data_IF_421548478812
#
_entry.id   IF_421548478812
#
_cell.length_a   1.000
_cell.length_b   1.000
_cell.length_c   1.000
_cell.angle_alpha   90.00
_cell.angle_beta   90.00
_cell.angle_gamma   90.00
#
_symmetry.space_group_name_H-M   'P 1'
#
loop_
_entity.id
_entity.type
_entity.pdbx_description
1 polymer ?
#
# COMPACT_ATOMS: atom_id res chain seq x y z
N UNK A 1 -3.32 -11.97 -15.60
CA UNK A 1 -4.43 -12.05 -14.51
C UNK A 1 -4.77 -10.72 -14.82
N UNK A 2 -6.27 -10.45 -15.30
CA UNK A 2 -6.95 -8.80 -15.80
C UNK A 2 -7.51 -8.65 -14.48
N UNK A 3 -7.07 -7.52 -14.02
CA UNK A 3 -7.62 -6.69 -13.44
C UNK A 3 -8.61 -5.44 -14.05
N UNK A 4 -9.96 -5.59 -13.81
CA UNK A 4 -10.70 -4.89 -14.01
C UNK A 4 -10.89 -3.36 -13.17
N UNK A 5 -10.80 -2.28 -13.68
CA UNK A 5 -11.04 -0.88 -13.09
C UNK A 5 -12.51 -0.93 -12.95
N UNK A 6 -13.97 -0.85 -11.95
CA UNK A 6 -15.03 0.09 -12.39
C UNK A 6 -14.61 0.88 -11.37
N UNK A 7 -14.91 1.96 -11.68
CA UNK A 7 -14.81 3.54 -11.18
C UNK A 7 -16.05 3.80 -10.91
N UNK A 8 -16.23 4.30 -9.79
CA UNK A 8 -17.87 5.42 -9.49
C UNK A 8 -17.28 7.08 -8.50
N UNK A 9 -16.80 7.77 -9.52
CA UNK A 9 -16.45 8.86 -9.09
C UNK A 9 -15.05 9.23 -7.88
N UNK A 10 -13.77 9.50 -8.49
CA UNK A 10 -12.46 9.59 -7.69
C UNK A 10 -12.61 11.31 -7.15
N UNK A 11 -13.02 11.49 -5.85
CA UNK A 11 -13.14 12.58 -5.60
C UNK A 11 -11.52 12.77 -5.06
N UNK A 12 -10.75 13.83 -5.56
CA UNK A 12 -9.15 13.77 -4.99
C UNK A 12 -9.35 14.92 -4.30
N UNK A 13 -9.08 14.56 -3.15
CA UNK A 13 -8.27 15.60 -2.08
C UNK A 13 -7.13 16.40 -1.91
N UNK A 14 -6.76 17.38 -2.62
CA UNK A 14 -5.48 18.04 -2.54
C UNK A 14 -5.59 18.80 -0.93
N UNK A 15 -5.18 18.21 -0.36
CA UNK A 15 -4.40 18.35 0.89
C UNK A 15 -3.69 19.46 0.81
N UNK A 16 -2.75 19.46 0.55
CA UNK A 16 -1.22 20.30 0.18
C UNK A 16 -1.38 21.01 -1.23
N UNK A 17 -1.14 22.29 -0.90
CA UNK A 17 -1.42 23.80 -1.86
C UNK A 17 -0.65 23.35 -2.82
N UNK A 18 0.73 22.86 -2.46
CA UNK A 18 2.32 22.49 -3.59
C UNK A 18 1.49 21.45 -4.59
N UNK A 19 1.02 20.65 -3.76
CA UNK A 19 0.34 19.39 -4.99
C UNK A 19 -0.19 19.56 -5.48
N UNK A 20 -1.72 20.45 -5.51
CA UNK A 20 -2.56 21.00 -6.79
C UNK A 20 -1.65 21.93 -7.42
N UNK A 21 -0.78 22.51 -7.10
CA UNK A 21 -0.28 23.39 -8.20
C UNK A 21 1.04 22.69 -9.07
N UNK A 22 1.66 21.69 -8.89
CA UNK A 22 2.05 20.66 -9.72
C UNK A 22 1.25 19.78 -10.60
N UNK A 23 -0.19 19.54 -10.26
CA UNK A 23 -1.11 18.68 -10.28
C UNK A 23 -0.82 17.64 -10.41
N UNK A 24 0.29 16.93 -9.02
CA UNK A 24 -0.24 15.64 -8.48
C UNK A 24 -0.96 15.28 -7.04
N UNK A 25 -0.99 14.54 -7.47
CA UNK A 25 -2.27 13.81 -6.28
C UNK A 25 -1.71 13.40 -5.03
N UNK A 26 -1.82 13.57 -4.21
CA UNK A 26 -1.60 13.68 -2.78
C UNK A 26 -2.09 12.60 -1.90
N UNK A 27 -3.53 12.42 -2.23
CA UNK A 27 -4.27 11.53 -1.46
C UNK A 27 -5.28 10.64 -2.78
N UNK A 28 -5.02 9.63 -2.81
CA UNK A 28 -6.04 8.64 -3.51
C UNK A 28 -6.97 7.88 -3.05
N UNK A 29 -8.16 7.19 -3.64
CA UNK A 29 -8.49 5.84 -3.72
C UNK A 29 -9.18 4.97 -4.82
N UNK A 30 -8.79 4.13 -4.56
CA UNK A 30 -8.95 2.90 -6.56
C UNK A 30 -9.43 1.69 -5.74
N UNK A 31 -10.16 0.89 -7.01
CA UNK A 31 -10.84 -0.33 -6.88
C UNK A 31 -10.35 -1.03 -7.98
N UNK A 32 -10.45 -2.24 -7.77
CA UNK A 32 -9.65 -3.22 -8.79
C UNK A 32 -10.34 -4.39 -8.56
N UNK A 33 -10.44 -4.85 -9.54
CA UNK A 33 -10.97 -6.05 -9.91
C UNK A 33 -10.78 -7.31 -10.85
N UNK A 34 -10.20 -8.42 -9.94
CA UNK A 34 -9.49 -9.31 -10.51
C UNK A 34 -10.59 -10.24 -11.42
N UNK A 35 -10.16 -10.78 -12.82
CA UNK A 35 -10.56 -12.21 -13.64
C UNK A 35 -11.19 -12.70 -12.54
N UNK A 36 -10.63 -12.93 -11.72
CA UNK A 36 -11.50 -14.32 -10.82
C UNK A 36 -12.08 -13.68 -9.75
N UNK A 37 -12.64 -12.78 -9.87
CA UNK A 37 -13.90 -11.24 -9.10
C UNK A 37 -13.57 -11.37 -7.54
N UNK A 38 -11.83 -11.32 -7.50
CA UNK A 38 -11.38 -10.88 -6.29
C UNK A 38 -11.57 -9.34 -6.25
N UNK A 39 -11.92 -8.45 -5.07
CA UNK A 39 -12.48 -7.07 -5.00
C UNK A 39 -11.16 -6.65 -3.82
N UNK A 40 -10.38 -5.79 -5.06
CA UNK A 40 -9.64 -5.11 -4.03
C UNK A 40 -9.66 -3.71 -3.55
N UNK A 41 -9.76 -3.43 -3.05
CA UNK A 41 -9.52 -1.56 -2.53
C UNK A 41 -8.26 -1.10 -2.03
N UNK A 42 -7.39 0.10 -2.81
CA UNK A 42 -6.44 0.83 -2.17
C UNK A 42 -6.89 2.05 -1.90
N UNK A 43 -6.79 2.58 -0.86
CA UNK A 43 -6.37 3.81 -0.74
C UNK A 43 -5.15 4.62 0.24
N UNK A 44 -4.49 5.73 -0.15
CA UNK A 44 -3.16 5.97 0.07
C UNK A 44 -2.96 7.67 0.33
N UNK A 45 -2.34 8.16 1.01
CA UNK A 45 -2.29 9.51 1.47
C UNK A 45 -0.80 10.24 1.36
N UNK A 46 0.17 11.13 1.29
CA UNK A 46 1.12 11.32 1.63
C UNK A 46 1.27 11.93 3.05
N UNK A 47 -0.32 12.50 3.78
CA UNK A 47 -0.14 13.17 4.97
C UNK A 47 -0.94 11.91 6.01
N UNK A 48 -0.14 10.94 6.54
CA UNK A 48 -0.80 10.41 7.98
C UNK A 48 0.29 10.84 9.07
N UNK A 49 -1.21 11.91 9.83
CA UNK A 49 -0.38 12.92 10.66
C UNK A 49 -0.34 12.01 11.94
N UNK A 50 -0.65 11.07 12.33
CA UNK A 50 -0.32 9.59 13.54
C UNK A 50 0.26 8.88 12.99
N UNK A 51 1.53 8.82 11.84
CA UNK A 51 2.39 8.29 11.70
C UNK A 51 2.47 7.35 10.20
N UNK A 52 3.48 6.90 10.01
CA UNK A 52 3.58 5.87 8.65
C UNK A 52 2.35 4.84 8.65
N UNK A 53 1.54 5.05 8.07
CA UNK A 53 0.06 4.08 7.83
C UNK A 53 0.36 3.42 6.93
N UNK A 54 1.09 1.65 6.99
CA UNK A 54 0.69 0.77 5.98
C UNK A 54 0.37 -0.69 6.52
N UNK A 55 -1.06 -0.78 6.39
CA UNK A 55 -1.93 -1.92 6.43
C UNK A 55 -2.41 -2.51 5.51
N UNK A 56 -2.86 -3.62 5.45
CA UNK A 56 -3.29 -4.60 4.40
C UNK A 56 -4.18 -5.69 5.25
N UNK A 57 -5.08 -6.17 4.51
CA UNK A 57 -6.45 -7.10 5.39
C UNK A 57 -6.51 -7.95 4.07
N UNK A 58 -6.65 -8.90 4.23
CA UNK A 58 -7.21 -9.87 2.87
C UNK A 58 -8.47 -11.31 3.95
N UNK A 59 -9.13 -10.49 2.99
CA UNK A 59 -10.63 -11.22 3.51
C UNK A 59 -11.36 -12.56 2.54
N UNK A 60 -11.25 -13.39 3.02
CA UNK A 60 -11.57 -14.64 2.25
C UNK A 60 -12.44 -15.85 2.82
N UNK A 61 -13.15 -16.72 2.85
CA UNK A 61 -14.27 -17.44 2.96
C UNK A 61 -13.81 -18.48 4.00
N UNK A 62 -12.43 -18.74 4.33
CA UNK A 62 -11.70 -19.77 5.30
C UNK A 62 -10.74 -18.77 6.15
N UNK A 63 -11.39 -17.67 6.28
CA UNK A 63 -10.72 -16.35 7.49
C UNK A 63 -10.04 -14.89 6.59
N UNK A 64 -9.56 -14.47 7.44
CA UNK A 64 -9.06 -12.88 7.52
C UNK A 64 -7.25 -13.16 7.76
N UNK A 65 -6.79 -12.50 7.44
CA UNK A 65 -5.08 -11.99 7.83
C UNK A 65 -5.57 -10.62 7.91
N UNK A 66 -4.76 -9.86 9.16
CA UNK A 66 -4.10 -8.78 9.07
C UNK A 66 -2.84 -7.95 8.95
N UNK A 67 -2.52 -7.25 8.45
CA UNK A 67 -0.96 -6.76 8.63
C UNK A 67 -0.96 -5.29 9.10
N UNK A 68 -1.09 -5.19 10.59
CA UNK A 68 -1.02 -3.89 10.93
C UNK A 68 0.12 -3.45 11.25
N UNK A 69 -0.14 -1.64 11.72
CA UNK A 69 1.00 -1.06 11.95
C UNK A 69 1.56 -1.28 12.99
N UNK A 70 2.92 -0.71 13.16
CA UNK A 70 3.92 -1.32 14.30
C UNK A 70 3.94 -0.48 15.08
N UNK A 71 4.29 -0.19 15.92
CA UNK A 71 4.47 0.61 17.45
C UNK A 71 6.13 0.11 17.54
N UNK A 72 7.03 0.97 18.59
CA UNK A 72 7.88 0.56 18.80
C UNK A 72 8.23 -0.33 19.93
N UNK A 73 7.18 -0.61 20.91
CA UNK A 73 6.95 -1.63 21.57
C UNK A 73 5.33 -2.24 21.72
N UNK A 74 5.21 -3.28 22.01
CA UNK A 74 4.03 -4.04 22.12
C UNK A 74 3.14 -3.58 23.54
N UNK A 75 3.67 -2.17 24.47
CA UNK A 75 3.18 -1.99 25.69
C UNK A 75 1.57 -1.07 25.20
N UNK A 76 0.99 -2.07 26.34
CA UNK A 76 -0.70 -1.20 26.27
C UNK A 76 -1.02 -0.70 28.08
N UNK A 77 -1.28 0.53 27.65
CA UNK A 77 -1.77 1.04 29.25
C UNK A 77 -3.68 1.40 29.59
N UNK A 78 -3.50 0.80 30.55
CA UNK A 78 -4.93 0.80 30.93
C UNK A 78 -4.92 1.46 32.61
N UNK A 79 -5.74 2.51 32.48
CA UNK A 79 -5.96 3.23 33.95
C UNK A 79 -7.22 3.34 34.08
N UNK A 80 -7.46 4.60 35.07
CA UNK A 80 -8.75 4.76 35.37
C UNK A 80 -9.62 5.43 34.33
N UNK A 81 -8.74 6.92 33.55
CA UNK A 81 -8.96 7.30 32.81
C UNK A 81 -9.05 6.80 30.99
N UNK A 82 -7.93 6.24 30.78
CA UNK A 82 -7.59 5.30 29.63
C UNK A 82 -8.08 3.95 29.76
N UNK A 83 -8.48 3.28 28.55
CA UNK A 83 -8.32 1.97 28.10
C UNK A 83 -7.15 1.58 26.63
N UNK A 84 -6.76 0.76 26.49
CA UNK A 84 -5.80 0.39 24.98
C UNK A 84 -5.26 1.44 24.72
N UNK A 85 -4.54 2.38 25.55
CA UNK A 85 -3.49 3.31 25.48
C UNK A 85 -2.34 2.69 24.70
N UNK A 86 -2.02 3.37 23.32
CA UNK A 86 -1.02 2.89 22.61
C UNK A 86 0.61 3.24 22.58
N UNK A 87 1.38 3.24 22.46
CA UNK A 87 2.50 4.01 21.87
C UNK A 87 2.44 4.51 20.17
N UNK A 88 2.52 5.72 19.83
CA UNK A 88 2.34 6.32 18.74
C UNK A 88 2.80 4.87 17.34
N UNK A 89 2.39 4.87 16.76
CA UNK A 89 3.39 3.94 15.39
C UNK A 89 4.38 4.69 14.76
N UNK A 90 5.26 3.99 14.29
CA UNK A 90 6.37 4.36 13.88
C UNK A 90 6.25 5.59 12.64
N UNK A 91 6.71 6.81 12.60
CA UNK A 91 6.73 7.94 12.24
C UNK A 91 7.00 8.16 11.01
N UNK A 92 8.10 7.37 10.48
CA UNK A 92 8.84 6.86 8.66
C UNK A 92 9.40 5.97 8.44
N UNK A 93 9.58 5.80 7.16
CA UNK A 93 9.52 4.42 6.54
C UNK A 93 10.75 3.95 7.38
N UNK A 94 11.83 4.94 7.52
CA UNK A 94 13.14 4.06 7.80
C UNK A 94 13.07 3.45 9.09
N UNK A 95 12.23 3.59 10.02
CA UNK A 95 12.24 3.06 11.01
C UNK A 95 11.06 1.41 10.69
N UNK A 96 10.22 2.08 10.19
CA UNK A 96 8.77 0.89 9.50
C UNK A 96 9.41 -0.24 9.00
N UNK A 97 10.58 0.09 8.07
CA UNK A 97 11.24 -0.93 7.24
C UNK A 97 12.67 -1.42 7.22
N UNK A 98 13.18 -1.04 8.71
CA UNK A 98 14.29 -1.64 8.91
C UNK A 98 14.65 -2.82 8.75
N UNK A 99 14.01 -3.76 9.16
CA UNK A 99 13.93 -4.89 8.77
C UNK A 99 13.39 -5.23 7.47
N UNK A 100 13.10 -5.24 6.74
CA UNK A 100 12.50 -5.55 5.28
C UNK A 100 13.64 -5.03 4.80
N UNK A 101 14.23 -4.10 5.13
CA UNK A 101 15.55 -3.94 4.23
C UNK A 101 16.98 -4.62 4.39
N UNK A 102 16.95 -4.86 5.42
CA UNK A 102 17.96 -6.23 6.13
C UNK A 102 17.82 -7.04 5.64
N UNK A 103 16.81 -7.97 5.38
CA UNK A 103 16.09 -8.71 4.83
C UNK A 103 16.44 -9.35 2.96
N UNK A 104 15.83 -8.07 2.88
CA UNK A 104 16.16 -7.49 1.02
C UNK A 104 17.29 -7.57 1.04
N UNK A 105 18.50 -7.15 1.69
CA UNK A 105 19.83 -7.40 1.55
C UNK A 105 19.78 -8.96 1.50
N UNK A 106 20.10 -9.55 2.19
CA UNK A 106 20.51 -10.57 2.84
C UNK A 106 19.99 -11.71 1.85
N UNK A 107 18.66 -11.49 1.77
CA UNK A 107 18.16 -12.16 0.33
C UNK A 107 18.83 -11.93 -1.19
N UNK A 108 18.87 -10.84 -1.54
CA UNK A 108 19.64 -10.83 -2.68
C UNK A 108 21.11 -11.40 -3.12
N UNK A 109 22.01 -10.87 -1.47
CA UNK A 109 23.05 -12.00 -1.51
C UNK A 109 22.96 -13.08 -1.29
N UNK A 110 21.68 -13.69 -0.82
CA UNK A 110 21.88 -15.20 -0.96
C UNK A 110 21.53 -16.01 -2.06
N UNK A 111 20.63 -14.64 -3.43
CA UNK A 111 20.42 -15.18 -4.90
C UNK A 111 22.08 -15.22 -5.29
N UNK A 112 22.78 -14.05 -5.43
CA UNK A 112 24.16 -14.00 -5.84
C UNK A 112 24.86 -15.18 -5.36
N UNK A 113 25.04 -15.59 -4.32
CA UNK A 113 25.76 -17.02 -4.08
C UNK A 113 25.05 -18.19 -4.47
N UNK A 114 24.10 -18.54 -4.43
CA UNK A 114 23.33 -19.36 -5.01
C UNK A 114 22.87 -19.52 -6.27
N UNK A 115 23.03 -18.15 -7.23
CA UNK A 115 22.74 -17.98 -8.37
C UNK A 115 21.20 -18.20 -8.67
N UNK A 116 20.33 -18.19 -7.75
CA UNK A 116 18.87 -18.38 -7.71
C UNK A 116 18.23 -16.81 -8.94
N UNK A 117 16.94 -17.17 -8.62
CA UNK A 117 16.00 -15.66 -8.98
C UNK A 117 15.47 -15.44 -7.71
N UNK A 118 15.71 -13.65 -7.45
CA UNK A 118 14.81 -13.47 -6.25
C UNK A 118 13.52 -13.53 -6.45
N UNK A 119 12.84 -13.50 -5.28
CA UNK A 119 11.44 -14.06 -4.47
C UNK A 119 10.53 -12.74 -5.48
N UNK A 120 11.01 -12.18 -5.16
CA UNK A 120 10.64 -10.25 -5.93
C UNK A 120 11.17 -9.38 -6.98
N UNK A 121 10.94 -9.90 -8.39
CA UNK A 121 11.84 -9.47 -9.69
C UNK A 121 11.89 -7.97 -10.22
N UNK A 122 11.97 -8.16 -11.31
CA UNK A 122 11.90 -7.08 -12.33
C UNK A 122 10.63 -7.32 -12.70
N UNK A 123 9.29 -8.17 -12.73
CA UNK A 123 8.21 -8.16 -13.53
C UNK A 123 7.15 -7.66 -12.22
N UNK A 124 7.65 -8.29 -10.97
CA UNK A 124 6.51 -7.81 -10.07
C UNK A 124 6.99 -5.88 -10.15
N UNK A 125 8.37 -5.55 -10.30
CA UNK A 125 8.03 -3.84 -10.02
C UNK A 125 7.34 -3.38 -11.54
N UNK A 126 7.78 -3.90 -12.18
CA UNK A 126 6.39 -3.44 -13.69
C UNK A 126 5.41 -3.80 -13.68
N UNK A 127 4.66 -4.46 -13.00
CA UNK A 127 3.46 -4.96 -13.10
C UNK A 127 2.87 -3.71 -11.96
N UNK A 128 3.37 -3.71 -11.18
CA UNK A 128 3.03 -2.61 -9.65
C UNK A 128 2.90 -1.00 -10.77
N UNK A 129 3.81 -0.60 -11.58
CA UNK A 129 3.95 0.92 -12.25
C UNK A 129 2.72 0.28 -13.32
N UNK A 130 2.92 -0.65 -14.02
CA UNK A 130 1.19 -1.01 -14.95
C UNK A 130 0.01 -0.56 -14.10
N UNK A 131 0.04 -0.71 -13.32
CA UNK A 131 -1.01 -0.66 -12.27
C UNK A 131 -1.48 0.80 -11.77
N UNK A 132 -0.44 1.18 -11.59
CA UNK A 132 0.08 2.71 -11.18
C UNK A 132 -0.64 3.87 -12.27
N UNK A 133 -0.36 3.21 -13.01
CA UNK A 133 -0.42 4.36 -14.72
C UNK A 133 -1.47 3.79 -14.66
N UNK A 134 -2.85 2.44 -14.67
CA UNK A 134 -3.73 2.48 -15.24
C UNK A 134 -4.72 3.23 -14.12
N UNK A 135 -4.63 3.72 -12.93
CA UNK A 135 -4.79 4.38 -11.92
C UNK A 135 -4.93 5.79 -12.60
N UNK A 136 -4.01 6.24 -12.50
CA UNK A 136 -3.64 7.98 -13.20
C UNK A 136 -4.78 8.02 -14.29
N UNK A 137 -4.67 6.90 -15.50
CA UNK A 137 -5.43 6.80 -16.89
C UNK A 137 -7.23 6.84 -16.38
N UNK A 138 -7.18 6.13 -15.55
CA UNK A 138 -8.86 6.10 -15.26
C UNK A 138 -9.08 7.45 -14.54
N UNK A 139 -8.29 7.79 -13.51
CA UNK A 139 -8.28 9.15 -13.39
C UNK A 139 -9.05 10.47 -14.31
N UNK A 140 -7.58 10.72 -14.90
CA UNK A 140 -8.20 11.61 -16.11
C UNK A 140 -8.89 11.38 -17.31
N UNK A 141 -9.48 9.41 -17.43
CA UNK A 141 -10.25 9.41 -18.41
C UNK A 141 -11.91 9.66 -18.04
N UNK A 142 -11.92 9.03 -16.16
CA UNK A 142 -13.10 8.90 -16.07
C UNK A 142 -13.65 7.42 -16.26
N UNK A 143 -12.81 6.88 -16.75
CA UNK A 143 -13.11 5.23 -17.45
C UNK A 143 -12.57 4.43 -16.34
N UNK A 144 -13.27 3.43 -16.67
CA UNK A 144 -12.63 1.98 -15.91
C UNK A 144 -11.34 1.30 -17.38
N UNK A 145 -10.38 1.12 -16.71
CA UNK A 145 -9.52 0.69 -17.49
C UNK A 145 -9.36 -0.63 -17.51
N UNK A 146 -8.64 -1.44 -18.17
CA UNK A 146 -8.51 -2.98 -18.88
C UNK A 146 -6.88 -3.12 -18.68
N UNK A 147 -6.46 -3.47 -17.42
CA UNK A 147 -4.93 -3.44 -17.39
C UNK A 147 -4.78 -4.83 -17.95
N UNK A 148 -3.58 -4.83 -18.92
CA UNK A 148 -3.02 -6.48 -19.74
C UNK A 148 -1.38 -5.73 -18.78
N UNK A 149 -0.77 -7.30 -18.41
CA UNK A 149 0.36 -7.54 -18.22
C UNK A 149 1.75 -8.17 -18.96
#
# INVERSE_FOLDING_TARGET
>A
MILWFKYQHLEVLYFDKNSQQVKDLDTAMFILKSKNGVLIHINNSRRAVYGYDQRVEVFGSKGMVISNNQTPTSLERYTNTSTNEKEPIHFFFIERYEQAYRDQFNEFVKCVENKTKPLVGFEDGRNALIIANAAYESFESGKVIDIKF
#
